data_IF_783371371477
#
_entry.id   IF_783371371477
#
_cell.length_a   1.000
_cell.length_b   1.000
_cell.length_c   1.000
_cell.angle_alpha   90.00
_cell.angle_beta   90.00
_cell.angle_gamma   90.00
#
_symmetry.space_group_name_H-M   'P 1'
#
loop_
_entity.id
_entity.type
_entity.pdbx_description
1 polymer ?
#
# COMPACT_ATOMS: atom_id res chain seq x y z
N UNK A 1 16.41 1.94 8.46
CA UNK A 1 15.61 1.55 7.83
C UNK A 1 14.93 2.76 7.80
N UNK A 2 13.91 2.86 6.30
CA UNK A 2 13.15 4.20 6.25
C UNK A 2 13.49 4.88 5.16
N UNK A 3 12.71 6.11 4.65
CA UNK A 3 12.52 6.52 3.73
C UNK A 3 13.47 7.80 3.54
N UNK A 4 14.63 7.61 2.41
CA UNK A 4 15.72 8.05 2.22
C UNK A 4 15.21 8.98 0.82
N UNK A 5 15.03 10.39 0.66
CA UNK A 5 15.27 10.68 -0.85
C UNK A 5 16.62 11.10 -1.57
N UNK A 6 17.54 10.36 -2.32
CA UNK A 6 18.91 10.66 -3.00
C UNK A 6 19.62 9.97 -3.64
N UNK A 7 20.29 10.50 -4.65
CA UNK A 7 21.12 9.59 -5.78
C UNK A 7 21.71 8.26 -5.14
N UNK A 8 21.84 7.84 -4.04
CA UNK A 8 21.91 6.78 -3.70
C UNK A 8 20.90 5.93 -3.33
N UNK A 9 20.81 4.80 -2.81
CA UNK A 9 19.73 3.65 -2.48
C UNK A 9 19.66 3.77 -1.41
N UNK A 10 18.21 3.58 -0.82
CA UNK A 10 18.38 3.86 0.78
C UNK A 10 18.81 2.99 1.86
N UNK A 11 18.57 1.23 1.01
CA UNK A 11 19.00 0.20 1.68
C UNK A 11 20.27 -0.07 1.28
N UNK A 12 21.13 0.52 -0.35
CA UNK A 12 22.27 0.35 -0.49
C UNK A 12 23.94 -0.18 0.64
N UNK A 13 23.83 0.20 1.15
CA UNK A 13 25.02 0.39 2.68
C UNK A 13 23.63 -0.24 3.39
N UNK A 14 24.10 -1.36 3.66
CA UNK A 14 23.26 -2.43 4.92
C UNK A 14 23.55 -1.65 6.53
N UNK A 15 25.08 -1.33 6.87
CA UNK A 15 25.29 -0.26 8.12
C UNK A 15 23.98 0.21 8.53
N UNK A 16 23.36 1.17 7.62
CA UNK A 16 22.48 1.99 8.06
C UNK A 16 21.18 1.42 8.28
N UNK A 17 20.78 -0.30 7.94
CA UNK A 17 20.20 -0.63 8.12
C UNK A 17 19.74 -1.97 8.88
N UNK A 18 19.99 -1.18 10.26
CA UNK A 18 19.71 -1.51 11.87
C UNK A 18 18.70 -2.22 12.34
N UNK A 19 18.16 -2.91 12.46
CA UNK A 19 17.36 -4.09 13.30
C UNK A 19 16.53 -3.58 15.00
N UNK A 20 17.84 -3.49 15.75
CA UNK A 20 18.10 -3.06 16.67
C UNK A 20 17.27 -1.51 16.97
N UNK A 21 18.30 -0.55 16.18
CA UNK A 21 18.06 0.82 16.31
C UNK A 21 16.50 1.01 15.61
N UNK A 22 16.18 0.65 14.88
CA UNK A 22 14.92 1.05 14.33
C UNK A 22 14.26 0.19 15.32
N UNK A 23 13.96 -0.69 16.26
CA UNK A 23 13.64 -1.11 17.53
C UNK A 23 13.01 -0.18 18.35
N UNK A 24 14.39 0.06 19.23
CA UNK A 24 14.35 1.50 19.99
C UNK A 24 13.88 2.75 19.85
N UNK A 25 13.33 3.10 18.35
CA UNK A 25 12.77 4.54 18.01
C UNK A 25 11.39 4.16 18.12
N UNK A 26 11.23 2.81 17.40
CA UNK A 26 9.69 2.64 17.92
C UNK A 26 9.04 2.53 19.22
N UNK A 27 9.85 1.71 20.45
CA UNK A 27 9.84 1.48 21.40
C UNK A 27 9.43 3.16 21.88
N UNK A 28 10.56 4.23 21.94
CA UNK A 28 10.72 5.61 22.52
C UNK A 28 9.51 6.55 22.08
N UNK A 29 8.76 6.19 20.60
CA UNK A 29 7.77 6.47 19.96
C UNK A 29 6.25 5.91 19.56
N UNK A 30 6.18 4.97 20.60
CA UNK A 30 5.22 4.07 20.24
C UNK A 30 3.68 4.37 19.96
N UNK A 31 3.48 6.01 20.66
CA UNK A 31 1.83 6.47 19.90
C UNK A 31 2.01 6.93 18.65
N UNK A 32 3.27 6.80 18.04
CA UNK A 32 3.13 7.64 16.83
C UNK A 32 4.03 6.57 15.50
N UNK A 33 4.47 5.58 15.98
CA UNK A 33 5.39 4.93 15.32
C UNK A 33 4.41 3.52 15.18
N UNK A 34 3.68 3.36 13.86
CA UNK A 34 3.07 1.93 14.02
C UNK A 34 3.63 0.76 12.84
N UNK A 35 4.67 1.40 13.00
CA UNK A 35 5.30 0.54 11.62
C UNK A 35 6.47 0.42 11.19
N UNK A 36 7.34 -0.18 10.39
CA UNK A 36 8.32 -0.28 9.67
C UNK A 36 8.00 0.05 8.39
N UNK A 37 8.66 0.75 7.04
CA UNK A 37 8.64 1.02 5.71
C UNK A 37 10.17 0.52 4.97
N UNK A 38 9.63 -0.36 3.86
CA UNK A 38 11.00 -0.45 3.27
C UNK A 38 10.41 -0.72 2.17
N UNK A 39 11.43 0.30 1.20
CA UNK A 39 10.74 0.16 -0.47
C UNK A 39 11.59 -0.91 -0.95
N UNK A 40 11.61 -2.15 -1.33
CA UNK A 40 12.00 -3.24 -1.84
C UNK A 40 11.83 -3.10 -3.85
N UNK A 41 12.50 -1.78 -4.10
CA UNK A 41 12.93 -1.73 -5.50
C UNK A 41 14.69 -2.11 -5.66
N UNK A 42 14.86 -2.76 -6.77
CA UNK A 42 16.48 -2.56 -7.14
C UNK A 42 17.42 -1.31 -7.15
N UNK A 43 16.44 -0.35 -7.04
CA UNK A 43 17.37 1.23 -7.22
C UNK A 43 17.67 1.24 -5.21
N UNK A 44 16.72 0.91 -4.43
CA UNK A 44 16.83 1.17 -2.98
C UNK A 44 17.26 0.31 -2.48
N UNK A 45 17.48 -0.97 -2.81
CA UNK A 45 18.43 -1.66 -1.97
C UNK A 45 20.02 -2.07 -2.70
N UNK A 46 20.04 -1.88 -4.15
CA UNK A 46 21.09 -2.10 -4.73
C UNK A 46 21.28 -4.07 -5.04
N UNK A 47 22.21 -4.39 -4.65
CA UNK A 47 22.56 -5.91 -4.87
C UNK A 47 22.00 -6.55 -3.46
N UNK A 48 21.57 -5.70 -2.66
CA UNK A 48 21.14 -6.75 -1.04
C UNK A 48 20.16 -7.67 -1.17
N UNK A 49 19.42 -7.42 -2.30
CA UNK A 49 17.94 -8.46 -2.61
C UNK A 49 17.48 -7.93 -1.38
N UNK A 50 16.47 -9.01 -0.65
CA UNK A 50 15.15 -9.45 0.17
C UNK A 50 16.29 -9.31 1.57
N UNK A 51 17.20 -8.78 1.98
CA UNK A 51 18.30 -8.38 3.09
C UNK A 51 17.45 -7.34 3.74
N UNK A 52 17.38 -6.25 3.52
CA UNK A 52 16.97 -4.98 3.66
C UNK A 52 15.13 -5.40 4.47
N UNK A 53 14.72 -5.83 3.79
CA UNK A 53 13.31 -6.41 4.03
C UNK A 53 13.49 -7.63 5.25
N UNK A 54 14.25 -8.66 5.73
CA UNK A 54 14.73 -9.25 6.21
C UNK A 54 14.92 -8.51 8.01
N UNK A 55 15.60 -7.48 7.91
CA UNK A 55 16.25 -6.64 8.90
C UNK A 55 15.17 -5.90 9.18
N UNK A 56 13.83 -5.38 8.37
CA UNK A 56 12.68 -4.91 9.01
C UNK A 56 12.17 -5.73 9.65
N UNK A 57 11.68 -7.15 8.77
CA UNK A 57 10.59 -8.52 9.51
C UNK A 57 11.36 -8.28 10.96
N UNK A 58 12.66 -7.82 11.19
CA UNK A 58 13.32 -8.69 12.66
C UNK A 58 13.05 -7.77 13.66
N UNK A 59 13.11 -6.69 13.19
CA UNK A 59 12.91 -4.90 14.02
C UNK A 59 11.20 -5.04 14.37
N UNK A 60 10.50 -5.65 13.33
CA UNK A 60 8.86 -5.72 13.44
C UNK A 60 8.96 -6.80 14.26
N UNK A 61 9.44 -7.74 14.47
CA UNK A 61 9.42 -9.12 15.76
C UNK A 61 10.04 -8.27 17.12
N UNK A 62 10.87 -7.48 16.62
CA UNK A 62 11.11 -7.30 18.54
C UNK A 62 9.71 -6.52 18.65
N UNK A 63 9.32 -5.51 17.80
CA UNK A 63 8.52 -4.55 18.26
C UNK A 63 6.45 -5.09 18.03
N UNK A 64 6.26 -6.10 17.83
CA UNK A 64 5.37 -6.40 17.30
C UNK A 64 4.51 -5.42 16.08
N UNK A 65 5.17 -5.34 15.95
CA UNK A 65 4.46 -4.22 14.77
C UNK A 65 4.90 -4.67 13.10
N UNK A 66 3.84 -4.31 12.26
CA UNK A 66 3.76 -4.43 10.78
C UNK A 66 4.72 -3.96 10.28
N UNK A 67 5.25 -4.39 9.11
CA UNK A 67 6.31 -4.21 8.10
C UNK A 67 5.46 -3.62 6.59
N UNK A 68 5.43 -2.45 6.02
CA UNK A 68 5.15 -2.23 4.77
C UNK A 68 6.02 -1.90 3.61
N UNK A 69 5.83 -2.92 2.66
CA UNK A 69 7.00 -3.04 2.09
C UNK A 69 6.49 -2.31 0.02
N UNK A 70 6.90 -1.31 -0.13
CA UNK A 70 6.80 -0.94 -1.55
C UNK A 70 7.26 -1.67 -2.32
N UNK A 71 6.80 -2.74 -3.44
CA UNK A 71 7.13 -3.22 -4.40
C UNK A 71 7.16 -2.79 -5.50
N UNK A 72 8.48 -2.43 -6.38
CA UNK A 72 9.00 -2.38 -7.54
C UNK A 72 9.99 -3.39 -8.20
N UNK A 73 10.42 -3.09 -9.45
CA UNK A 73 11.21 -3.64 -10.61
C UNK A 73 12.67 -3.74 -9.64
N UNK A 74 13.03 -5.30 -9.99
CA UNK A 74 14.91 -5.83 -9.84
C UNK A 74 14.43 -6.34 -8.41
N UNK A 75 13.56 -6.69 -7.34
CA UNK A 75 13.44 -7.75 -6.40
C UNK A 75 12.27 -8.65 -7.22
N UNK A 76 12.51 -9.77 -7.32
CA UNK A 76 11.15 -10.57 -7.45
C UNK A 76 10.11 -10.93 -6.30
N UNK A 77 8.62 -10.83 -6.93
CA UNK A 77 7.66 -10.46 -6.07
C UNK A 77 7.77 -11.78 -5.24
N UNK A 78 7.94 -12.51 -5.62
CA UNK A 78 7.66 -14.02 -4.87
C UNK A 78 9.37 -14.54 -3.57
N UNK A 79 10.19 -13.41 -4.06
CA UNK A 79 11.54 -13.41 -2.75
C UNK A 79 10.92 -12.41 -1.94
N UNK A 80 9.86 -11.75 -2.43
CA UNK A 80 9.47 -10.27 -1.00
C UNK A 80 8.06 -10.91 -0.38
N UNK A 81 7.45 -11.45 -0.77
CA UNK A 81 6.34 -12.46 -0.44
C UNK A 81 6.53 -13.49 0.69
N UNK A 82 8.10 -14.00 -0.18
CA UNK A 82 8.84 -15.15 1.12
C UNK A 82 8.72 -14.49 2.82
N UNK A 83 9.30 -13.55 2.86
CA UNK A 83 9.68 -12.90 3.91
C UNK A 83 8.66 -12.38 5.02
N UNK A 84 7.51 -11.77 4.25
CA UNK A 84 6.57 -11.26 4.44
C UNK A 84 5.60 -12.28 5.90
N UNK A 85 5.48 -11.48 6.98
CA UNK A 85 4.05 -12.58 8.04
C UNK A 85 2.90 -11.92 7.87
N UNK A 86 2.04 -12.79 8.78
CA UNK A 86 0.31 -12.20 8.79
C UNK A 86 0.72 -10.26 9.47
N UNK A 87 -0.43 -10.06 8.77
CA UNK A 87 -0.44 -8.44 9.00
C UNK A 87 0.95 -7.31 8.45
N UNK A 88 1.76 -7.73 7.91
CA UNK A 88 2.66 -6.98 6.78
C UNK A 88 1.79 -6.55 5.54
N UNK A 89 2.16 -5.28 5.08
CA UNK A 89 1.35 -5.09 4.26
C UNK A 89 2.09 -4.53 2.76
N UNK A 90 1.77 -5.21 2.20
CA UNK A 90 1.64 -4.54 0.30
C UNK A 90 1.58 -3.25 -0.17
N UNK A 91 2.25 -2.57 -0.46
CA UNK A 91 1.34 -1.16 -0.91
C UNK A 91 1.88 -1.10 -2.10
N UNK A 92 1.44 -0.55 -3.46
CA UNK A 92 1.86 -0.37 -4.87
C UNK A 92 0.86 -2.19 -5.35
N UNK A 93 -0.12 -2.56 -4.65
CA UNK A 93 -0.54 -3.69 -5.04
C UNK A 93 -1.00 -3.92 -6.77
N UNK A 94 -1.40 -2.51 -7.22
CA UNK A 94 -2.04 -2.07 -8.66
C UNK A 94 -0.86 -1.56 -9.35
N UNK A 95 0.61 -1.53 -9.09
CA UNK A 95 1.01 -0.82 -9.90
C UNK A 95 1.46 -1.77 -11.16
N UNK A 96 1.47 -1.08 -12.58
CA UNK A 96 2.23 -1.80 -13.79
C UNK A 96 3.46 -1.64 -14.20
N UNK A 97 4.11 -1.55 -12.89
CA UNK A 97 6.48 -1.78 -13.54
C UNK A 97 6.57 -2.47 -13.17
N UNK A 98 7.17 -3.28 -13.53
CA UNK A 98 8.07 -3.78 -12.27
C UNK A 98 7.56 -5.52 -11.96
N UNK A 99 7.83 -6.04 -11.00
CA UNK A 99 7.43 -7.47 -10.09
C UNK A 99 6.07 -6.98 -9.56
N UNK A 100 4.72 -7.35 -10.27
CA UNK A 100 3.54 -6.71 -9.86
C UNK A 100 3.01 -8.13 -9.73
N UNK A 101 1.57 -8.53 -9.32
CA UNK A 101 1.20 -9.11 -8.78
C UNK A 101 0.26 -9.93 -9.25
N UNK A 102 0.23 -9.52 -10.49
CA UNK A 102 -0.59 -9.78 -12.02
C UNK A 102 0.87 -10.89 -13.53
N UNK A 103 0.89 -12.02 -13.64
CA UNK A 103 1.59 -11.96 -15.09
C UNK A 103 1.17 -11.51 -15.60
N UNK A 104 1.94 -11.99 -16.96
CA UNK A 104 1.81 -11.78 -18.35
C UNK A 104 0.41 -11.76 -18.98
N UNK A 105 -0.39 -12.86 -18.50
CA UNK A 105 -1.74 -13.33 -19.15
C UNK A 105 -2.56 -12.62 -18.61
N UNK A 106 -2.59 -11.76 -17.33
CA UNK A 106 -3.44 -10.90 -16.68
C UNK A 106 -4.05 -11.66 -15.22
N UNK A 107 -3.78 -12.95 -15.20
CA UNK A 107 -4.10 -13.68 -13.52
C UNK A 107 -2.96 -13.12 -12.86
N UNK A 108 -4.10 -13.37 -11.57
CA UNK A 108 -3.35 -12.55 -10.05
C UNK A 108 -2.50 -13.58 -9.66
N UNK A 109 -0.85 -13.72 -9.44
CA UNK A 109 -0.13 -14.72 -9.02
C UNK A 109 -0.50 -15.59 -7.99
N UNK A 110 -0.31 -17.05 -8.12
CA UNK A 110 -0.37 -17.97 -7.10
C UNK A 110 0.12 -17.15 -6.08
N UNK A 111 1.17 -16.99 -5.89
CA UNK A 111 1.89 -16.71 -4.83
C UNK A 111 1.29 -15.18 -3.85
N UNK A 112 1.04 -14.39 -5.01
CA UNK A 112 0.23 -13.23 -4.38
C UNK A 112 -0.77 -13.61 -3.32
N UNK A 113 -2.09 -14.45 -3.91
CA UNK A 113 -3.03 -15.36 -3.23
C UNK A 113 -2.89 -15.93 -1.99
N UNK A 114 -1.59 -16.88 -2.06
CA UNK A 114 -0.81 -17.55 -1.05
C UNK A 114 -0.45 -16.79 -0.05
N UNK A 115 0.11 -15.38 -0.42
CA UNK A 115 0.57 -14.56 0.86
C UNK A 115 -0.58 -14.06 1.64
N UNK A 116 -1.95 -13.63 0.51
CA UNK A 116 -2.94 -13.33 1.25
C UNK A 116 -3.75 -13.98 1.95
N UNK A 117 -3.77 -15.43 1.74
CA UNK A 117 -4.27 -16.22 2.52
C UNK A 117 -3.53 -16.65 3.90
N UNK A 118 -2.38 -16.43 4.20
CA UNK A 118 -1.44 -16.25 5.07
C UNK A 118 -1.29 -15.25 5.46
N UNK A 119 -2.29 -13.97 5.33
CA UNK A 119 -2.76 -12.91 6.39
C UNK A 119 -1.86 -11.36 5.74
N UNK A 120 -0.60 -11.17 4.57
CA UNK A 120 -0.31 -10.60 3.88
C UNK A 120 -1.63 -9.30 3.39
N UNK A 121 -1.85 -8.35 4.17
CA UNK A 121 -2.65 -7.13 3.36
C UNK A 121 -2.26 -6.52 2.31
N UNK A 122 -2.73 -6.63 1.37
CA UNK A 122 -2.66 -5.19 0.19
C UNK A 122 -3.03 -4.29 0.02
N UNK A 123 -2.93 -3.25 0.09
CA UNK A 123 -2.52 -1.31 -0.30
C UNK A 123 -2.64 -1.08 -1.34
N UNK A 124 -3.21 0.09 -1.78
CA UNK A 124 -3.07 0.68 -3.47
C UNK A 124 -2.06 1.45 -3.60
N UNK A 125 -1.53 2.26 -2.40
CA UNK A 125 -0.33 3.02 -2.21
C UNK A 125 -0.94 4.24 -3.71
N UNK A 126 -1.14 4.58 -4.12
CA UNK A 126 -1.78 5.32 -5.64
C UNK A 126 -0.21 6.04 -6.26
N UNK A 127 0.22 7.04 -5.76
CA UNK A 127 1.47 7.51 -6.00
C UNK A 127 1.59 8.36 -6.97
N UNK A 128 2.66 8.71 -7.53
CA UNK A 128 3.08 8.98 -8.42
C UNK A 128 3.18 8.19 -10.02
N UNK A 129 3.19 7.07 -9.43
CA UNK A 129 3.63 5.92 -10.18
C UNK A 129 3.31 4.95 -10.22
N UNK A 130 2.26 4.05 -9.37
CA UNK A 130 1.87 3.34 -8.66
C UNK A 130 0.70 2.57 -8.57
N UNK A 131 -0.25 3.01 -9.73
CA UNK A 131 -1.66 2.50 -9.77
C UNK A 131 -2.01 3.02 -11.77
N UNK A 132 -2.43 1.79 -12.00
CA UNK A 132 -3.21 1.94 -13.23
C UNK A 132 -4.10 1.53 -13.08
N UNK A 133 -5.32 1.32 -14.42
CA UNK A 133 -6.62 0.89 -14.29
C UNK A 133 -6.88 -0.46 -14.83
N UNK A 134 -6.00 -0.71 -16.09
CA UNK A 134 -5.73 -1.82 -16.33
C UNK A 134 -5.56 -2.98 -15.41
N UNK A 135 -4.35 -2.67 -14.37
CA UNK A 135 -3.85 -3.82 -13.53
C UNK A 135 -4.86 -3.98 -12.75
N UNK A 136 -5.36 -2.51 -11.52
CA UNK A 136 -6.87 -2.78 -11.13
C UNK A 136 -8.14 -3.44 -11.73
N UNK A 137 -8.22 -3.37 -12.65
CA UNK A 137 -9.58 -3.96 -13.52
C UNK A 137 -9.28 -5.41 -13.51
N UNK A 138 -7.97 -6.14 -14.17
CA UNK A 138 -7.99 -7.21 -14.29
C UNK A 138 -7.65 -8.10 -12.89
N UNK A 139 -7.10 -7.16 -11.64
CA UNK A 139 -7.07 -7.91 -10.37
C UNK A 139 -8.44 -8.29 -9.94
N UNK A 140 -9.51 -6.88 -10.34
CA UNK A 140 -10.48 -6.74 -9.11
C UNK A 140 -11.65 -7.78 -10.58
N UNK A 141 -11.39 -8.14 -11.47
CA UNK A 141 -12.33 -9.35 -12.28
C UNK A 141 -12.05 -10.64 -12.05
N UNK A 142 -10.62 -10.78 -11.15
CA UNK A 142 -10.21 -12.22 -10.47
C UNK A 142 -10.48 -12.61 -9.07
N UNK A 143 -11.26 -11.31 -8.51
CA UNK A 143 -11.60 -11.16 -6.71
C UNK A 143 -10.48 -10.96 -5.72
N UNK A 144 -9.72 -10.53 -6.87
CA UNK A 144 -8.32 -9.26 -5.82
C UNK A 144 -8.80 -7.77 -5.51
N UNK A 145 -9.53 -7.48 -4.93
CA UNK A 145 -9.49 -6.01 -4.23
C UNK A 145 -8.59 -6.22 -3.06
N UNK A 146 -7.83 -4.72 -3.26
CA UNK A 146 -6.78 -4.22 -2.04
C UNK A 146 -7.79 -4.28 -0.67
N UNK A 147 -7.47 -4.51 0.42
CA UNK A 147 -7.67 -4.66 1.72
C UNK A 147 -7.61 -2.92 2.22
N UNK A 148 -6.82 -2.24 1.44
CA UNK A 148 -6.75 -0.74 2.08
C UNK A 148 -7.13 0.19 1.08
N UNK A 149 -7.06 1.38 0.91
CA UNK A 149 -6.82 1.98 -0.23
C UNK A 149 -6.51 3.55 0.30
N UNK A 150 -4.95 3.75 -0.24
CA UNK A 150 -4.39 4.66 0.30
C UNK A 150 -3.85 5.69 -0.85
N UNK A 151 -3.44 6.40 -0.77
CA UNK A 151 -2.62 7.82 -2.22
C UNK A 151 -1.18 7.96 -2.43
N UNK A 152 -0.20 7.19 -1.24
CA UNK A 152 0.65 7.59 -1.76
C UNK A 152 1.43 9.07 -1.47
N UNK A 153 0.24 10.10 -1.68
CA UNK A 153 0.18 11.46 -1.68
C UNK A 153 1.64 12.17 -1.26
N UNK A 154 1.98 12.89 -2.02
CA UNK A 154 3.21 13.83 -1.94
C UNK A 154 3.48 14.93 -3.15
N UNK A 155 4.43 16.10 -1.97
CA UNK A 155 4.47 17.23 -2.98
C UNK A 155 4.42 17.26 -4.25
N UNK A 156 4.71 15.93 -5.13
CA UNK A 156 5.14 15.69 -6.61
C UNK A 156 4.06 14.87 -7.05
N UNK A 157 3.09 14.85 -6.46
CA UNK A 157 1.77 13.97 -7.23
C UNK A 157 0.45 14.72 -6.84
N UNK A 158 0.64 15.54 -5.86
CA UNK A 158 -0.36 16.07 -4.99
C UNK A 158 -1.68 17.15 -6.51
N UNK A 159 -0.88 17.81 -7.34
CA UNK A 159 -1.26 18.38 -8.47
C UNK A 159 -1.96 17.28 -9.30
N UNK A 160 -1.38 16.07 -9.51
CA UNK A 160 -2.01 14.70 -10.01
C UNK A 160 -1.14 13.64 -10.23
N UNK A 161 -0.74 12.70 -10.48
CA UNK A 161 -2.63 11.85 -10.43
C UNK A 161 -3.25 11.70 -9.59
N UNK A 162 -2.93 11.93 -8.17
CA UNK A 162 -3.27 10.98 -7.01
C UNK A 162 -4.69 12.42 -6.33
N UNK A 163 -4.10 13.43 -6.28
CA UNK A 163 -4.99 14.76 -5.86
C UNK A 163 -5.82 14.53 -4.40
N UNK A 164 -6.35 13.36 -3.83
CA UNK A 164 -6.96 13.05 -2.75
C UNK A 164 -7.29 11.57 -2.19
N UNK A 165 -7.59 11.28 -1.05
CA UNK A 165 -7.99 10.31 -0.75
C UNK A 165 -9.30 9.66 -1.17
N UNK A 166 -10.25 11.11 -1.20
CA UNK A 166 -11.55 10.35 -2.22
C UNK A 166 -11.87 10.32 -3.53
N UNK A 167 -10.17 11.06 -4.26
CA UNK A 167 -10.70 10.58 -5.68
C UNK A 167 -10.11 9.68 -5.65
N UNK A 168 -8.55 9.26 -5.12
CA UNK A 168 -8.42 7.77 -4.97
C UNK A 168 -9.69 6.61 -4.56
N UNK A 169 -10.02 6.59 -4.06
CA UNK A 169 -11.36 6.04 -3.53
C UNK A 169 -12.74 6.17 -4.61
N UNK A 170 -13.02 7.46 -5.33
CA UNK A 170 -13.64 7.15 -6.50
C UNK A 170 -13.20 6.31 -7.56
N UNK A 171 -12.10 6.27 -7.48
CA UNK A 171 -11.08 5.45 -8.90
C UNK A 171 -11.51 4.09 -8.64
N UNK A 172 -11.17 3.60 -7.67
CA UNK A 172 -12.01 2.07 -7.23
C UNK A 172 -13.41 1.48 -6.91
N UNK A 173 -14.20 2.85 -6.88
CA UNK A 173 -16.04 3.03 -6.38
C UNK A 173 -16.21 3.00 -8.10
N UNK A 174 -15.35 3.31 -9.14
CA UNK A 174 -15.93 3.25 -10.91
C UNK A 174 -15.56 2.03 -11.25
N UNK A 175 -14.12 1.57 -10.51
CA UNK A 175 -13.66 0.32 -10.94
C UNK A 175 -14.65 -0.88 -10.87
N UNK A 176 -15.97 -0.73 -9.83
CA UNK A 176 -17.00 -1.90 -9.62
C UNK A 176 -16.78 -2.11 -7.64
N UNK A 177 -15.70 -1.46 -7.39
CA UNK A 177 -15.98 -1.77 -5.74
C UNK A 177 -17.22 -1.21 -4.86
N UNK A 178 -17.64 -1.72 -3.84
CA UNK A 178 -18.69 -1.19 -3.70
C UNK A 178 -18.52 -0.04 -2.36
N UNK A 179 -19.90 0.31 -2.60
CA UNK A 179 -19.53 1.88 -1.32
C UNK A 179 -19.02 1.63 -0.14
N UNK A 180 -19.88 0.51 0.50
CA UNK A 180 -19.33 -0.03 1.71
C UNK A 180 -17.83 -0.08 1.79
N UNK A 181 -17.53 -1.12 1.09
CA UNK A 181 -16.71 -1.97 0.82
C UNK A 181 -15.08 -0.51 0.50
N UNK A 182 -15.15 0.35 0.15
CA UNK A 182 -14.41 1.40 -0.21
C UNK A 182 -14.28 2.54 1.08
N UNK A 183 -15.99 2.43 1.65
CA UNK A 183 -15.79 3.60 3.01
C UNK A 183 -14.78 2.31 4.31
N UNK A 184 -15.05 0.79 4.23
CA UNK A 184 -13.97 0.08 4.96
C UNK A 184 -12.54 0.26 4.88
N UNK A 185 -12.64 -0.16 3.66
CA UNK A 185 -10.71 0.19 2.74
C UNK A 185 -9.97 1.57 3.12
N UNK A 186 -11.01 2.27 3.27
CA UNK A 186 -10.20 3.91 4.24
C UNK A 186 -10.48 3.86 5.24
N UNK A 187 -11.36 3.21 6.13
CA UNK A 187 -11.41 3.58 7.86
C UNK A 187 -11.06 2.95 8.55
N UNK A 188 -11.75 1.47 8.68
CA UNK A 188 -11.36 0.26 9.96
C UNK A 188 -10.44 -0.78 9.02
N UNK A 189 -10.20 -0.41 7.66
CA UNK A 189 -9.32 -1.44 7.55
C UNK A 189 -7.87 -1.29 7.50
N UNK A 190 -7.23 0.36 7.11
CA UNK A 190 -6.41 0.83 7.58
C UNK A 190 -5.81 1.02 8.93
N UNK A 191 -7.28 1.12 10.13
CA UNK A 191 -6.83 1.28 11.25
C UNK A 191 -6.33 -0.21 11.77
N UNK A 192 -7.21 -1.23 11.62
CA UNK A 192 -6.70 -2.99 11.88
C UNK A 192 -5.34 -2.85 11.15
N UNK A 193 -4.88 -2.27 10.24
CA UNK A 193 -3.37 -2.69 9.43
C UNK A 193 -2.12 -2.05 10.12
N UNK A 194 -2.55 -1.30 10.56
CA UNK A 194 -1.72 -0.51 11.33
C UNK A 194 -1.73 -1.04 13.12
N UNK A 195 -2.80 -1.80 14.03
CA UNK A 195 -2.69 -2.29 14.93
C UNK A 195 -3.26 -0.89 16.29
N UNK A 196 -4.41 -0.67 15.84
CA UNK A 196 -4.94 0.36 15.82
C UNK A 196 -6.70 0.42 15.56
N UNK A 197 -7.55 -0.69 16.19
CA UNK A 197 -8.84 -1.19 15.82
C UNK A 197 -9.97 -0.25 16.11
N UNK A 198 -9.27 0.49 17.37
CA UNK A 198 -9.77 1.32 18.27
C UNK A 198 -10.14 2.76 17.18
N UNK A 199 -9.54 2.94 16.35
CA UNK A 199 -9.79 4.14 15.42
C UNK A 199 -10.40 3.45 14.10
N UNK A 200 -11.09 4.16 13.10
CA UNK A 200 -12.35 4.32 11.73
C UNK A 200 -13.18 3.17 12.08
N UNK A 201 -13.64 3.24 13.07
CA UNK A 201 -15.35 3.18 13.63
C UNK A 201 -15.75 4.09 13.92
N UNK A 202 -18.05 3.78 14.55
CA UNK A 202 -18.71 4.55 14.98
C UNK A 202 -19.19 4.30 16.00
N UNK A 203 -18.50 3.34 16.69
CA UNK A 203 -18.61 2.43 17.88
C UNK A 203 -19.06 3.21 19.13
N UNK A 204 -19.41 2.97 19.80
CA UNK A 204 -19.60 3.80 21.41
C UNK A 204 -18.51 3.80 21.41
N UNK A 205 -18.20 4.66 22.23
CA UNK A 205 -16.36 4.81 22.91
C UNK A 205 -15.46 5.11 22.14
N UNK A 206 -15.16 5.07 20.60
CA UNK A 206 -14.33 5.09 19.99
C UNK A 206 -14.34 6.84 20.16
N UNK A 207 -13.35 7.28 19.56
CA UNK A 207 -12.68 8.70 18.83
C UNK A 207 -13.55 9.12 17.74
N UNK A 208 -14.38 10.57 17.81
CA UNK A 208 -14.76 11.48 17.43
C UNK A 208 -14.02 11.83 16.41
N UNK A 209 -13.74 11.13 15.66
CA UNK A 209 -13.05 11.46 14.12
C UNK A 209 -14.21 11.21 12.87
N UNK A 210 -14.62 12.17 12.36
CA UNK A 210 -15.64 11.99 11.24
C UNK A 210 -15.43 12.78 10.38
N UNK A 211 -15.65 12.25 9.23
CA UNK A 211 -15.95 13.11 7.74
C UNK A 211 -16.99 12.48 7.49
N UNK A 212 -17.40 13.69 6.60
CA UNK A 212 -19.16 13.57 6.22
C UNK A 212 -18.75 13.90 4.29
N UNK A 213 -19.43 13.16 3.65
CA UNK A 213 -18.95 13.61 2.31
C UNK A 213 -20.23 13.18 1.59
N UNK A 214 -20.85 13.76 0.06
CA UNK A 214 -21.85 13.18 -0.68
C UNK A 214 -21.20 12.86 -1.69
N UNK A 215 -22.02 11.36 -2.29
CA UNK A 215 -21.83 10.50 -3.62
C UNK A 215 -22.60 11.13 -4.56
N UNK A 216 -21.75 12.29 -5.58
CA UNK A 216 -22.42 12.73 -6.57
C UNK A 216 -22.55 11.53 -7.78
N UNK A 217 -23.75 11.45 -8.11
CA UNK A 217 -24.53 10.70 -9.16
C UNK A 217 -24.90 11.27 -10.29
N UNK A 218 -24.61 10.45 -11.43
CA UNK A 218 -24.97 11.08 -12.65
C UNK A 218 -24.18 12.06 -13.71
N UNK A 219 -22.99 12.66 -13.07
CA UNK A 219 -21.77 13.52 -13.99
C UNK A 219 -21.44 12.29 -14.61
N UNK A 220 -20.44 13.53 -15.31
CA UNK A 220 -19.08 12.57 -16.04
C UNK A 220 -17.69 13.26 -15.56
N UNK A 221 -17.14 12.04 -14.55
CA UNK A 221 -16.09 12.77 -14.14
C UNK A 221 -14.92 11.52 -14.29
N UNK A 222 -13.84 12.51 -15.05
CA UNK A 222 -12.69 12.19 -15.34
C UNK A 222 -11.65 12.05 -14.11
N UNK A 223 -11.11 10.89 -14.03
CA UNK A 223 -9.68 10.30 -13.03
C UNK A 223 -8.66 10.07 -14.00
N UNK A 224 -7.91 10.36 -14.01
CA UNK A 224 -6.29 9.55 -14.52
C UNK A 224 -5.37 9.17 -13.71
N UNK A 225 -4.87 7.92 -14.16
CA UNK A 225 -3.89 7.11 -13.75
C UNK A 225 -2.21 7.48 -13.93
N UNK A 226 -1.64 6.75 -13.35
CA UNK A 226 0.09 6.87 -13.57
C UNK A 226 0.82 6.31 -15.21
N UNK A 227 -0.34 5.80 -15.72
CA UNK A 227 0.21 5.85 -17.26
C UNK A 227 -0.97 6.72 -18.27
N UNK A 228 -1.49 7.25 -17.41
CA UNK A 228 -2.48 8.96 -18.39
C UNK A 228 -3.71 8.38 -19.07
N UNK A 229 -3.70 6.66 -18.72
CA UNK A 229 -5.28 6.37 -19.14
C UNK A 229 -6.62 7.34 -18.01
N UNK A 230 -7.63 7.63 -18.81
CA UNK A 230 -8.77 8.43 -18.64
C UNK A 230 -9.81 7.43 -17.78
N UNK A 231 -9.81 7.56 -16.92
CA UNK A 231 -11.61 6.50 -16.77
C UNK A 231 -12.55 7.98 -16.27
N UNK A 232 -13.82 7.50 -17.29
CA UNK A 232 -14.91 8.75 -17.52
C UNK A 232 -15.79 7.86 -16.19
N UNK A 233 -15.85 8.24 -15.22
CA UNK A 233 -16.87 7.67 -13.80
C UNK A 233 -18.38 8.25 -14.05
N UNK A 234 -19.06 7.56 -13.24
CA UNK A 234 -20.42 8.23 -13.49
C UNK A 234 -20.78 9.04 -11.80
N UNK A 235 -19.46 8.74 -11.03
CA UNK A 235 -19.83 8.98 -9.29
C UNK A 235 -18.46 9.11 -9.21
N UNK A 236 -18.43 10.10 -7.85
CA UNK A 236 -17.57 10.94 -7.37
C UNK A 236 -17.72 11.48 -5.56
#
# INVERSE_FOLDING_TARGET
IGLTYGPLGECEDMRYVDPERTAAAIERWRDICVGIKVRQGGFQVGNNHVEPLRRAVEAGDYTNTPVMVHIAVGVPLPDVLAEMRAGDIVTHCYQGTGDGILSDQGDVLPVARKARTRGVLFDVGHGGGSFRFDIARAALARDFAADVISTDLHANNVDGPVYSLPETASKLLNLGVSLEEVVRQCTSAPAAAIGRPELGSLAVGSVADLAAFDIRKGGSFEFRDVAGEVLVGKKR
#
